data_IF_496254048258
#
_entry.id   IF_496254048258
#
_cell.length_a   1.000
_cell.length_b   1.000
_cell.length_c   1.000
_cell.angle_alpha   90.00
_cell.angle_beta   90.00
_cell.angle_gamma   90.00
#
_symmetry.space_group_name_H-M   'P 1'
#
loop_
_entity.id
_entity.type
_entity.pdbx_description
1 polymer ?
#
# COMPACT_ATOMS: atom_id res chain seq x y z
N UNK A 1 2.01 8.66 -13.36
CA UNK A 1 3.36 9.01 -12.76
C UNK A 1 3.94 7.74 -13.56
N UNK A 2 3.55 6.54 -13.28
CA UNK A 2 4.59 4.90 -13.98
C UNK A 2 4.86 5.00 -15.25
N UNK A 3 3.73 5.43 -16.41
CA UNK A 3 4.10 6.05 -17.97
C UNK A 3 4.77 7.20 -18.09
N UNK A 4 5.21 8.12 -16.99
CA UNK A 4 5.88 9.54 -17.79
C UNK A 4 4.52 10.34 -18.94
N UNK A 5 3.64 10.17 -18.65
CA UNK A 5 2.27 10.90 -19.22
C UNK A 5 1.46 11.34 -17.75
N UNK A 6 0.84 12.94 -18.87
CA UNK A 6 0.09 13.35 -17.97
C UNK A 6 -1.70 12.81 -18.11
N UNK A 7 -2.14 12.68 -17.26
CA UNK A 7 -3.64 12.27 -16.53
C UNK A 7 -4.69 12.32 -17.93
N UNK A 8 -4.44 12.68 -18.90
CA UNK A 8 -5.16 13.33 -20.32
C UNK A 8 -4.76 11.85 -21.45
N UNK A 9 -3.40 11.79 -20.83
CA UNK A 9 -3.19 10.78 -22.31
C UNK A 9 -3.01 9.65 -21.20
N UNK A 10 -3.11 9.21 -19.81
CA UNK A 10 -3.34 7.89 -19.26
C UNK A 10 -3.98 7.19 -19.84
N UNK A 11 -4.06 5.99 -19.75
CA UNK A 11 -4.90 5.03 -19.89
C UNK A 11 -5.94 4.73 -19.00
N UNK A 12 -5.48 5.12 -17.60
CA UNK A 12 -6.21 4.88 -16.17
C UNK A 12 -6.35 6.35 -15.86
N UNK A 13 -7.22 7.01 -16.20
CA UNK A 13 -7.63 8.57 -15.56
C UNK A 13 -8.01 8.75 -14.63
N UNK A 14 -8.72 8.06 -13.52
CA UNK A 14 -9.08 8.19 -12.06
C UNK A 14 -9.28 6.79 -11.53
N UNK A 15 -10.17 7.02 -10.20
CA UNK A 15 -10.98 5.51 -10.05
C UNK A 15 -11.03 4.27 -10.87
N UNK A 16 -10.56 3.59 -11.46
CA UNK A 16 -10.97 2.30 -12.26
C UNK A 16 -10.51 1.59 -11.95
N UNK A 17 -11.54 1.03 -10.76
CA UNK A 17 -11.30 -0.75 -10.27
C UNK A 17 -11.49 -1.44 -11.68
N UNK A 18 -10.27 -2.33 -11.36
CA UNK A 18 -9.84 -3.52 -12.06
C UNK A 18 -9.08 -2.64 -13.58
N UNK A 19 -9.31 -1.85 -13.75
CA UNK A 19 -7.97 -1.71 -14.94
C UNK A 19 -6.62 -1.25 -15.14
N UNK A 20 -6.32 -2.10 -16.60
CA UNK A 20 -4.71 -2.83 -16.25
C UNK A 20 -4.20 -1.19 -16.86
N UNK A 21 -3.07 -1.16 -16.14
CA UNK A 21 -2.23 -0.37 -17.28
C UNK A 21 -1.64 -1.23 -17.86
N UNK A 22 -1.85 -0.31 -19.45
CA UNK A 22 -1.96 -1.25 -20.60
C UNK A 22 -0.64 -1.56 -21.14
N UNK A 23 0.26 -0.19 -20.91
CA UNK A 23 2.01 -0.15 -21.12
C UNK A 23 2.90 -0.90 -20.40
N UNK A 24 4.05 -1.10 -21.15
CA UNK A 24 4.65 -1.80 -20.16
C UNK A 24 5.99 -0.70 -20.18
N UNK A 25 6.08 0.26 -21.65
CA UNK A 25 7.19 0.76 -21.08
C UNK A 25 6.72 2.63 -19.38
N UNK A 26 7.06 1.84 -18.79
CA UNK A 26 7.24 2.82 -17.21
C UNK A 26 8.35 2.91 -16.74
N UNK A 27 8.53 3.88 -15.64
CA UNK A 27 9.25 4.20 -15.23
C UNK A 27 10.47 2.89 -14.60
N UNK A 28 9.91 2.11 -13.81
CA UNK A 28 10.54 0.80 -13.40
C UNK A 28 11.19 0.23 -14.31
N UNK A 29 10.43 -0.13 -15.91
CA UNK A 29 10.54 -0.81 -16.70
C UNK A 29 12.20 -0.05 -17.46
N UNK A 30 12.30 1.40 -17.72
CA UNK A 30 13.37 2.19 -17.81
C UNK A 30 14.47 2.28 -17.25
N UNK A 31 14.26 2.42 -15.98
CA UNK A 31 15.33 2.03 -14.83
C UNK A 31 15.92 0.55 -14.58
N UNK A 32 14.84 -0.38 -14.83
CA UNK A 32 15.77 -1.96 -14.94
C UNK A 32 16.79 -2.44 -15.73
N UNK A 33 16.12 -1.63 -17.08
CA UNK A 33 16.72 -1.54 -18.51
C UNK A 33 18.49 -0.79 -18.74
N UNK A 34 18.57 0.31 -17.35
CA UNK A 34 19.40 0.58 -17.29
C UNK A 34 19.98 0.63 -16.02
N UNK A 35 20.05 -0.63 -15.28
CA UNK A 35 20.58 -2.00 -14.35
C UNK A 35 20.33 -1.56 -12.84
N UNK A 36 18.90 -0.63 -12.89
CA UNK A 36 18.50 -0.26 -11.29
C UNK A 36 17.86 -1.81 -10.57
N UNK A 37 18.19 -1.82 -9.61
CA UNK A 37 16.74 -3.12 -9.02
C UNK A 37 15.92 -2.45 -8.39
N UNK A 38 14.63 -2.75 -9.06
CA UNK A 38 13.17 -2.04 -9.01
C UNK A 38 12.90 -3.29 -7.82
N UNK A 39 12.03 -1.89 -7.09
CA UNK A 39 10.65 -2.13 -5.80
C UNK A 39 10.12 -1.58 -6.19
N UNK A 40 8.50 -2.23 -5.71
CA UNK A 40 7.28 -1.65 -5.56
C UNK A 40 6.73 -1.91 -4.11
N UNK A 41 6.70 -1.26 -2.90
CA UNK A 41 5.98 -1.35 -1.99
C UNK A 41 5.04 -0.68 -1.51
N UNK A 42 3.55 -0.85 -1.12
CA UNK A 42 2.79 -0.23 -0.71
C UNK A 42 1.17 -0.57 -1.64
N UNK A 43 0.64 0.21 -1.90
CA UNK A 43 -0.63 0.17 -3.02
C UNK A 43 -0.43 0.30 -4.28
N UNK A 44 -0.65 -0.61 -5.20
CA UNK A 44 -0.30 -0.70 -6.70
C UNK A 44 -1.65 0.01 -7.39
N UNK A 45 -2.84 -0.77 -7.18
CA UNK A 45 -4.20 -0.50 -7.70
C UNK A 45 -4.43 -0.65 -9.52
N UNK A 46 -2.85 -1.04 -10.04
CA UNK A 46 -3.18 -0.86 -11.60
C UNK A 46 -3.23 -2.51 -12.53
N UNK A 47 -3.64 -3.19 -11.33
CA UNK A 47 -3.40 -4.95 -12.30
C UNK A 47 -4.09 -5.53 -13.13
N UNK A 48 -5.47 -4.60 -13.19
CA UNK A 48 -6.43 -5.15 -14.36
C UNK A 48 -7.64 -5.93 -13.40
N UNK A 49 -7.87 -7.04 -14.18
CA UNK A 49 -8.90 -7.77 -13.81
C UNK A 49 -8.12 -8.90 -13.30
N UNK A 50 -8.42 -10.06 -12.13
CA UNK A 50 -7.58 -11.31 -11.76
C UNK A 50 -8.11 -11.47 -10.75
N UNK A 51 -7.20 -12.65 -10.36
CA UNK A 51 -7.44 -12.87 -8.61
C UNK A 51 -6.05 -13.43 -8.20
N UNK A 52 -4.63 -13.64 -9.26
CA UNK A 52 -3.24 -13.83 -8.46
C UNK A 52 -2.24 -13.24 -9.37
N UNK A 53 -1.48 -13.30 -8.85
CA UNK A 53 -0.35 -12.89 -10.13
C UNK A 53 -0.19 -13.24 -11.53
N UNK A 54 -0.49 -14.70 -11.60
CA UNK A 54 -0.60 -15.61 -13.22
C UNK A 54 -1.62 -14.35 -13.85
N UNK A 55 -3.09 -14.59 -13.29
CA UNK A 55 -4.07 -13.71 -14.39
C UNK A 55 -4.24 -11.95 -14.38
N UNK A 56 -3.64 -11.66 -13.58
CA UNK A 56 -3.56 -10.56 -13.07
C UNK A 56 -2.50 -9.88 -14.51
N UNK A 57 -3.03 -8.96 -15.56
CA UNK A 57 -2.65 -8.56 -16.93
C UNK A 57 -1.16 -7.79 -16.64
N UNK A 58 -1.69 -7.11 -15.71
CA UNK A 58 -0.46 -5.61 -15.11
C UNK A 58 0.15 -5.66 -13.70
N UNK A 59 0.29 -7.20 -13.65
CA UNK A 59 0.85 -7.03 -11.72
C UNK A 59 2.11 -6.48 -12.45
N UNK A 60 2.73 -5.78 -10.68
CA UNK A 60 4.02 -5.21 -10.57
C UNK A 60 4.91 -5.71 -11.36
N UNK A 61 5.00 -7.58 -11.18
CA UNK A 61 6.45 -7.42 -11.80
C UNK A 61 6.48 -8.01 -12.82
N UNK A 62 4.99 -7.71 -13.45
CA UNK A 62 4.87 -7.29 -15.06
C UNK A 62 5.24 -6.03 -15.71
N UNK A 63 5.26 -5.44 -14.86
CA UNK A 63 5.22 -4.00 -15.08
C UNK A 63 7.04 -3.25 -14.42
N UNK A 64 7.45 -4.18 -14.50
CA UNK A 64 9.21 -3.58 -14.30
C UNK A 64 9.88 -3.57 -12.96
N UNK A 65 8.54 -4.34 -11.93
CA UNK A 65 9.14 -4.52 -10.65
C UNK A 65 10.47 -5.29 -10.58
N UNK A 66 11.31 -5.44 -9.75
CA UNK A 66 11.95 -7.14 -9.45
C UNK A 66 11.31 -7.49 -8.29
N UNK A 67 10.71 -6.57 -7.38
CA UNK A 67 9.65 -7.01 -6.28
C UNK A 67 9.25 -6.24 -6.22
N UNK A 68 7.84 -7.10 -5.46
CA UNK A 68 6.57 -6.47 -4.90
C UNK A 68 6.32 -6.90 -3.40
N UNK A 69 5.84 -6.01 -2.67
CA UNK A 69 5.68 -6.09 -1.69
C UNK A 69 3.93 -5.27 -1.26
N UNK A 70 2.67 -5.64 -1.45
CA UNK A 70 1.89 -4.66 -0.74
C UNK A 70 0.48 -4.95 -1.56
N UNK A 71 -0.47 -4.12 -1.50
CA UNK A 71 -1.67 -4.49 -1.71
C UNK A 71 -1.77 -4.58 -3.60
N UNK A 72 -2.20 -5.26 -4.50
CA UNK A 72 -2.31 -5.35 -6.07
C UNK A 72 -3.82 -5.01 -6.01
N UNK A 73 -4.84 -4.97 -5.25
CA UNK A 73 -5.75 -4.77 -5.97
C UNK A 73 -5.93 -3.11 -5.42
N UNK A 74 -6.56 -2.02 -6.11
CA UNK A 74 -7.38 -0.59 -5.66
C UNK A 74 -8.06 -1.23 -4.10
N UNK A 75 -8.89 -1.92 -4.32
CA UNK A 75 -10.01 -1.70 -2.97
C UNK A 75 -9.35 -2.25 -1.82
N UNK A 76 -8.00 -3.25 -1.90
CA UNK A 76 -7.72 -3.69 -0.85
C UNK A 76 -6.82 -2.59 -0.07
N UNK A 77 -6.43 -1.89 -0.61
CA UNK A 77 -5.45 -0.27 0.27
C UNK A 77 -6.32 0.46 0.49
N UNK A 78 -7.66 0.28 0.52
CA UNK A 78 -9.14 0.89 1.41
C UNK A 78 -8.56 0.65 3.44
N UNK A 79 -8.10 -0.19 3.69
CA UNK A 79 -7.82 -0.69 4.90
C UNK A 79 -6.34 -0.63 5.07
N UNK A 80 -6.44 -0.87 6.50
CA UNK A 80 -4.94 -0.17 6.72
C UNK A 80 -4.52 -1.53 8.07
N UNK A 81 -5.05 -2.72 8.13
CA UNK A 81 -5.17 -3.96 9.00
C UNK A 81 -5.41 -4.84 7.66
N UNK A 82 -5.02 -5.53 6.96
CA UNK A 82 -5.06 -6.24 6.28
C UNK A 82 -5.75 -7.52 6.99
N UNK A 83 -5.10 -8.11 7.61
CA UNK A 83 -5.85 -9.32 8.41
C UNK A 83 -7.48 -8.90 9.17
N UNK A 84 -7.84 -7.79 9.33
CA UNK A 84 -9.11 -7.36 9.97
C UNK A 84 -10.38 -7.36 9.03
N UNK A 85 -11.16 -7.56 8.75
CA UNK A 85 -11.93 -6.85 7.70
C UNK A 85 -12.76 -5.40 8.55
N UNK A 86 -12.85 -4.64 7.18
CA UNK A 86 -13.91 -3.44 7.24
C UNK A 86 -14.64 -3.23 8.61
N UNK A 87 -14.19 -2.45 9.62
CA UNK A 87 -15.32 -2.32 11.28
C UNK A 87 -16.30 -1.62 10.60
N UNK A 88 -16.70 -0.99 9.49
CA UNK A 88 -18.67 -0.47 9.07
C UNK A 88 -18.46 -0.66 7.73
N UNK A 89 -19.87 -1.33 7.47
CA UNK A 89 -20.32 -1.62 6.18
C UNK A 89 -20.40 -2.61 6.15
N UNK A 90 -21.93 -2.63 4.97
CA UNK A 90 -22.44 -4.20 5.09
C UNK A 90 -21.99 -4.79 3.83
N UNK A 91 -21.15 -4.14 2.54
CA UNK A 91 -21.02 -4.90 1.83
C UNK A 91 -19.73 -5.83 1.52
N UNK A 92 -20.05 -7.17 0.91
CA UNK A 92 -19.39 -7.93 0.72
C UNK A 92 -17.80 -8.08 1.33
N UNK A 93 -17.28 -6.97 -0.01
CA UNK A 93 -16.30 -6.64 0.14
C UNK A 93 -15.39 -5.62 1.37
N UNK A 94 -16.58 -5.27 2.21
CA UNK A 94 -15.89 -4.91 3.44
C UNK A 94 -15.96 -6.05 4.49
N UNK A 95 -16.14 -7.23 4.41
CA UNK A 95 -16.04 -8.15 5.24
C UNK A 95 -15.37 -8.80 5.25
N UNK A 96 -14.59 -9.55 3.48
CA UNK A 96 -13.90 -10.39 3.71
C UNK A 96 -12.04 -8.92 4.31
N UNK A 97 -11.06 -10.16 4.57
CA UNK A 97 -9.95 -9.92 4.57
C UNK A 97 -9.35 -9.30 3.53
N UNK A 98 -8.00 -8.27 3.45
CA UNK A 98 -7.58 -7.70 2.18
C UNK A 98 -6.45 -8.39 2.13
N UNK A 99 -5.79 -8.80 0.69
CA UNK A 99 -4.82 -9.20 0.18
C UNK A 99 -3.57 -8.80 0.04
N UNK A 100 -2.68 -9.05 1.03
CA UNK A 100 -1.13 -8.56 0.74
C UNK A 100 -0.37 -9.36 -0.10
N UNK A 101 0.51 -9.11 -0.78
CA UNK A 101 1.65 -10.31 -2.10
C UNK A 101 2.73 -9.93 -1.28
N UNK A 102 3.42 -10.46 -1.62
CA UNK A 102 4.61 -10.84 -1.73
C UNK A 102 5.45 -11.39 -2.80
N UNK A 103 5.75 -10.60 -4.03
CA UNK A 103 5.78 -11.09 -5.26
C UNK A 103 4.40 -11.93 -5.95
N UNK A 104 4.85 -12.92 -6.06
CA UNK A 104 3.42 -13.89 -6.54
C UNK A 104 2.56 -14.72 -5.13
N UNK A 105 3.33 -14.55 -3.96
CA UNK A 105 2.84 -15.28 -3.00
C UNK A 105 2.03 -14.49 -2.32
N UNK A 106 0.64 -14.52 -1.81
CA UNK A 106 -0.30 -14.18 -0.74
C UNK A 106 0.40 -14.32 0.88
N UNK A 107 0.06 -13.45 1.14
CA UNK A 107 1.03 -13.29 2.86
C UNK A 107 0.25 -12.73 3.78
N UNK A 108 -1.70 -12.49 3.94
CA UNK A 108 -1.81 -11.65 4.67
C UNK A 108 -2.15 -12.49 5.87
N UNK A 109 -2.32 -13.94 5.87
CA UNK A 109 -2.57 -14.77 6.76
C UNK A 109 -1.40 -14.54 7.94
N UNK A 110 -0.03 -14.11 7.69
CA UNK A 110 0.71 -13.88 8.19
C UNK A 110 1.19 -13.05 8.88
N UNK A 111 0.39 -12.03 8.29
CA UNK A 111 0.22 -10.46 8.65
C UNK A 111 -0.98 -9.87 9.69
N UNK A 112 -1.01 -10.75 10.90
CA UNK A 112 -1.63 -10.44 12.09
C UNK A 112 -1.37 -9.29 12.93
N UNK A 113 -2.47 -8.17 12.99
CA UNK A 113 -1.98 -7.05 13.52
C UNK A 113 -1.19 -6.07 13.14
N UNK A 114 -0.85 -6.25 11.98
CA UNK A 114 0.24 -5.36 11.27
C UNK A 114 -0.85 -3.82 10.87
N UNK A 115 0.02 -2.96 11.53
CA UNK A 115 -0.73 -1.45 10.30
C UNK A 115 -0.03 -1.54 9.18
N UNK A 116 -0.64 -1.15 7.86
CA UNK A 116 0.25 -1.28 6.56
C UNK A 116 1.34 0.01 6.66
N UNK A 117 1.28 1.14 7.35
CA UNK A 117 1.74 1.91 6.87
C UNK A 117 3.41 1.38 7.65
N UNK A 118 3.31 1.29 8.87
CA UNK A 118 4.55 0.08 9.78
C UNK A 118 5.05 -0.86 8.81
N UNK A 119 4.52 -1.74 8.09
CA UNK A 119 4.71 -2.80 7.40
C UNK A 119 5.05 -1.98 6.33
N UNK A 120 4.78 -1.48 5.53
CA UNK A 120 5.49 -0.79 4.15
C UNK A 120 6.38 -0.02 4.43
N UNK A 121 6.67 0.44 5.62
CA UNK A 121 7.83 1.29 6.37
C UNK A 121 9.20 0.12 6.79
N UNK A 122 8.83 -0.79 7.52
CA UNK A 122 9.68 -2.03 7.95
C UNK A 122 10.19 -2.70 6.48
N UNK A 123 9.17 -3.11 5.86
CA UNK A 123 9.61 -4.34 4.23
C UNK A 123 10.64 -3.08 3.55
N UNK A 124 10.26 -1.76 3.40
CA UNK A 124 10.94 -0.86 2.89
C UNK A 124 12.84 -0.33 3.16
N UNK A 125 12.98 -0.80 4.49
CA UNK A 125 13.90 -0.27 4.82
C UNK A 125 14.89 -1.70 4.94
N UNK A 126 14.23 -3.14 5.09
CA UNK A 126 14.84 -4.15 5.38
C UNK A 126 15.09 -4.67 3.83
N UNK A 127 14.53 -4.31 2.26
CA UNK A 127 14.81 -3.76 1.24
C UNK A 127 15.75 -3.53 0.86
N UNK A 128 16.12 -2.35 1.24
CA UNK A 128 17.17 -1.63 0.86
C UNK A 128 18.69 -2.27 2.14
N UNK A 129 18.46 -2.18 3.11
CA UNK A 129 19.28 -3.37 3.45
C UNK A 129 19.99 -4.13 3.06
N UNK A 130 19.13 -4.69 2.71
CA UNK A 130 19.58 -6.38 1.82
C UNK A 130 20.03 -6.06 0.67
N UNK A 131 19.57 -5.29 -0.05
CA UNK A 131 20.25 -4.77 -1.46
C UNK A 131 21.29 -4.00 -1.13
N UNK A 132 21.65 -3.24 -0.09
CA UNK A 132 23.09 -2.69 0.11
C UNK A 132 23.72 -3.73 0.71
N UNK A 133 23.35 -5.01 1.38
CA UNK A 133 24.62 -5.75 1.43
C UNK A 133 24.51 -7.24 0.36
N UNK A 134 23.78 -6.94 -0.70
CA UNK A 134 24.07 -7.69 -1.63
C UNK A 134 24.93 -7.35 -3.00
N UNK A 135 24.42 -6.06 -3.07
CA UNK A 135 24.47 -5.57 -4.77
C UNK A 135 24.64 -3.46 -4.05
N UNK A 136 26.00 -3.21 -3.02
CA UNK A 136 26.33 -2.25 -2.65
C UNK A 136 26.85 -0.88 -3.69
N UNK A 137 26.86 -1.58 -5.10
CA UNK A 137 26.98 -0.73 -6.34
C UNK A 137 25.78 -0.55 -7.04
N UNK A 138 24.89 -1.53 -6.96
CA UNK A 138 24.00 -1.48 -7.90
C UNK A 138 23.21 -0.15 -7.39
N UNK A 139 22.40 0.97 -8.00
CA UNK A 139 21.55 1.55 -7.83
C UNK A 139 20.33 0.87 -7.79
N UNK A 140 19.43 1.69 -6.56
CA UNK A 140 18.21 0.80 -7.04
C UNK A 140 16.51 2.03 -7.40
N UNK A 141 15.63 1.71 -7.45
CA UNK A 141 14.92 2.33 -7.40
C UNK A 141 13.02 1.77 -6.41
N UNK A 142 13.07 2.46 -5.49
CA UNK A 142 11.96 2.22 -4.90
C UNK A 142 10.97 3.10 -4.74
N UNK A 143 9.12 2.12 -5.10
CA UNK A 143 8.35 3.07 -5.75
C UNK A 143 7.77 2.90 -3.89
N UNK A 144 7.84 3.74 -3.11
CA UNK A 144 6.81 3.33 -1.91
C UNK A 144 6.00 4.14 -1.93
N UNK A 145 5.14 2.88 -1.74
CA UNK A 145 3.57 3.52 -2.41
C UNK A 145 2.25 3.29 -1.23
N UNK A 146 2.59 4.59 -0.30
CA UNK A 146 1.64 4.32 1.49
C UNK A 146 0.20 4.05 0.93
N UNK A 147 -0.57 3.67 1.31
CA UNK A 147 -2.43 3.16 1.38
C UNK A 147 -2.72 4.17 2.23
N UNK A 148 -2.66 4.91 2.98
CA UNK A 148 -2.42 6.63 4.07
C UNK A 148 -1.91 7.12 3.50
N UNK A 149 -3.01 8.84 3.38
CA UNK A 149 -4.07 8.52 4.16
C UNK A 149 -5.89 8.73 3.99
N UNK A 150 -5.62 7.40 3.33
CA UNK A 150 -7.14 6.65 2.38
C UNK A 150 -7.95 7.07 3.62
N UNK A 151 -9.82 7.25 3.50
CA UNK A 151 -10.82 6.91 4.21
C UNK A 151 -10.84 5.09 4.38
N UNK A 152 -10.99 4.09 5.14
CA UNK A 152 -11.29 4.88 6.83
C UNK A 152 -10.08 4.84 7.32
N UNK A 153 -9.95 6.31 7.59
CA UNK A 153 -9.04 6.91 8.76
C UNK A 153 -8.31 5.76 10.25
N UNK A 154 -7.58 4.60 9.56
CA UNK A 154 -7.45 4.15 10.93
C UNK A 154 -5.62 4.53 11.44
N UNK A 155 -6.05 4.46 12.59
CA UNK A 155 -4.99 4.42 13.30
C UNK A 155 -3.78 3.54 13.85
N UNK A 156 -2.83 3.31 13.99
CA UNK A 156 -1.73 2.22 14.49
C UNK A 156 -2.47 1.68 16.31
N UNK A 157 -2.81 0.62 16.80
CA UNK A 157 -3.23 -0.07 18.07
C UNK A 157 -2.50 -0.27 18.79
N UNK A 158 -1.15 0.05 18.79
CA UNK A 158 0.56 -0.21 19.52
C UNK A 158 0.26 1.35 19.72
N UNK A 159 0.88 1.93 21.25
CA UNK A 159 1.44 3.22 21.37
C UNK A 159 2.79 3.38 20.75
N UNK A 160 3.20 4.24 20.47
CA UNK A 160 4.34 4.58 19.88
C UNK A 160 5.47 4.61 21.53
N UNK A 161 6.48 4.52 21.49
CA UNK A 161 7.17 4.81 22.70
C UNK A 161 7.64 6.27 22.79
N UNK A 162 7.27 6.65 23.95
CA UNK A 162 7.64 8.48 24.20
C UNK A 162 8.80 8.78 23.17
N UNK A 163 8.12 10.03 22.19
CA UNK A 163 8.74 10.64 21.78
C UNK A 163 9.00 10.23 20.10
N UNK A 164 8.19 9.28 19.88
CA UNK A 164 8.14 8.55 18.55
C UNK A 164 6.75 8.41 18.17
N UNK A 165 6.48 9.46 17.02
CA UNK A 165 4.88 9.48 16.58
C UNK A 165 4.91 10.61 17.58
N UNK A 166 3.01 10.59 17.57
CA UNK A 166 2.56 11.91 17.24
C UNK A 166 2.21 11.83 19.20
N UNK A 167 2.30 12.59 20.10
CA UNK A 167 2.31 12.76 21.58
C UNK A 167 2.50 11.00 22.16
N UNK A 168 3.33 10.31 21.88
CA UNK A 168 3.43 9.27 22.15
C UNK A 168 2.39 7.89 21.92
N UNK A 169 1.87 8.16 21.41
CA UNK A 169 0.96 6.81 20.91
C UNK A 169 -0.54 6.84 20.42
N UNK A 170 -1.46 5.89 20.34
CA UNK A 170 -2.54 5.93 20.02
C UNK A 170 -3.65 6.67 20.84
N UNK A 171 -3.27 7.77 20.59
CA UNK A 171 -4.81 9.12 21.28
C UNK A 171 -5.63 9.61 20.37
N UNK A 172 -5.46 8.53 19.11
CA UNK A 172 -6.44 8.84 17.70
C UNK A 172 -7.97 7.98 17.81
N UNK A 173 -8.53 8.14 19.51
CA UNK A 173 -9.20 7.17 19.40
C UNK A 173 -10.52 7.98 19.04
N UNK A 174 -10.85 9.14 18.81
CA UNK A 174 -12.06 10.16 18.44
C UNK A 174 -12.65 9.92 20.03
N UNK A 175 -13.57 10.38 20.13
CA UNK A 175 -14.30 10.52 21.07
C UNK A 175 -15.38 9.96 22.18
N UNK A 176 -15.17 9.15 21.36
CA UNK A 176 -15.65 7.76 22.10
C UNK A 176 -14.44 6.77 22.52
N UNK A 177 -13.21 7.13 22.81
CA UNK A 177 -12.29 6.12 22.86
C UNK A 177 -11.56 5.20 22.35
N UNK A 178 -12.89 5.04 20.76
CA UNK A 178 -12.81 3.98 20.07
C UNK A 178 -12.06 4.17 18.88
N UNK A 179 -11.14 3.33 18.10
CA UNK A 179 -10.85 3.51 17.05
C UNK A 179 -11.73 3.69 15.88
N UNK A 180 -11.77 4.61 15.21
CA UNK A 180 -13.04 5.77 14.01
C UNK A 180 -12.26 4.87 12.38
N UNK A 181 -13.59 4.77 12.26
CA UNK A 181 -13.44 4.28 10.91
C UNK A 181 -13.92 5.30 9.94
N UNK A 182 -13.36 6.40 9.20
CA UNK A 182 -14.18 7.25 8.67
C UNK A 182 -14.80 7.07 7.12
N UNK A 183 -14.74 5.60 6.82
CA UNK A 183 -15.50 5.35 5.78
C UNK A 183 -16.84 6.27 5.31
N UNK A 184 -17.39 6.53 6.13
CA UNK A 184 -19.19 7.37 6.31
C UNK A 184 -19.10 8.70 6.46
N UNK A 185 -16.97 9.11 6.20
CA UNK A 185 -17.26 10.80 6.44
C UNK A 185 -17.12 10.89 8.13
N UNK A 186 -17.34 10.21 9.04
CA UNK A 186 -17.52 11.08 10.38
C UNK A 186 -16.05 10.68 10.86
N UNK A 187 -15.50 12.19 11.16
CA UNK A 187 -13.77 11.94 11.78
C UNK A 187 -13.55 12.23 12.61
N UNK A 188 -14.14 11.80 13.95
CA UNK A 188 -13.59 12.02 15.03
C UNK A 188 -11.98 12.35 15.40
N UNK A 189 -11.10 11.95 14.72
CA UNK A 189 -9.99 11.58 14.76
C UNK A 189 -8.97 12.98 13.96
N UNK A 190 -10.22 13.43 13.27
CA UNK A 190 -9.63 14.95 12.45
C UNK A 190 -9.17 15.78 13.44
N UNK A 191 -9.86 15.82 14.42
CA UNK A 191 -9.91 17.09 15.41
C UNK A 191 -8.89 16.75 16.63
N UNK A 192 -7.98 15.60 16.76
CA UNK A 192 -6.90 15.74 17.33
C UNK A 192 -6.12 16.89 17.12
N UNK A 193 -5.59 17.04 18.35
CA UNK A 193 -5.04 18.47 18.77
C UNK A 193 -3.63 18.48 17.74
N UNK A 194 -2.69 17.39 17.55
CA UNK A 194 -1.73 17.69 16.93
C UNK A 194 -2.07 17.02 14.90
N UNK A 195 -3.21 16.98 14.71
CA UNK A 195 -3.52 16.92 13.60
C UNK A 195 -3.87 18.19 12.43
N UNK A 196 -2.84 18.66 11.84
CA UNK A 196 -2.56 19.70 10.55
C UNK A 196 -3.61 19.81 9.81
#
# INVERSE_FOLDING_TARGET
>A
FLMGVHQGHATVRNNQFDKALHDNHTVATVLREAGYKTALIGKYGLQGKGQDAESWEAYPTKRGFDEFFGYVAHRDGHVHYPSHPWPIGNSESHRTGKQVWWNEREVSSELTRCYTTDLFTARSKQWIIDHRGTAPEQPFFLYLAFDTPHAALQVPTCAYPEGQGLNGGVRWLGRSGKMINTATGTIDSYRHPDYI
#
